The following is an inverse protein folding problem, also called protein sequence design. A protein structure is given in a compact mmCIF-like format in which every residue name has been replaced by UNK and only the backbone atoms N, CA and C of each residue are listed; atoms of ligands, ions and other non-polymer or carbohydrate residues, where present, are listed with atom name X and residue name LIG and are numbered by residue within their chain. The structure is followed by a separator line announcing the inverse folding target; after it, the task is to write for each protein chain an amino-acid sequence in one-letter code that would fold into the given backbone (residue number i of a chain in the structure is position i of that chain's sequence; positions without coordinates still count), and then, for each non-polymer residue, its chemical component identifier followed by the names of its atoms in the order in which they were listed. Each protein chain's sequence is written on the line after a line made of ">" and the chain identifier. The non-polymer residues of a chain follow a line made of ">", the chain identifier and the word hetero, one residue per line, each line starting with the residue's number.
data_IF_860949311161
#
_entry.id   IF_860949311161
#
_cell.length_a   1.000
_cell.length_b   1.000
_cell.length_c   1.000
_cell.angle_alpha   90.00
_cell.angle_beta   90.00
_cell.angle_gamma   90.00
#
_symmetry.space_group_name_H-M   'P 1'
#
loop_
_entity.id
_entity.type
_entity.pdbx_description
1 polymer ?
#
# COMPACT_ATOMS: atom_id res chain seq x y z
N UNK A 1 15.99 -40.20 -37.45
CA UNK A 1 17.27 -39.38 -37.19
C UNK A 1 17.93 -38.32 -37.32
N UNK A 2 16.93 -37.77 -38.22
CA UNK A 2 17.44 -36.48 -38.82
C UNK A 2 17.32 -35.25 -38.11
N UNK A 3 15.99 -35.17 -37.12
CA UNK A 3 15.49 -34.35 -36.01
C UNK A 3 16.94 -34.23 -34.71
N UNK A 4 17.41 -35.50 -34.38
CA UNK A 4 18.13 -34.96 -33.36
C UNK A 4 19.30 -34.80 -33.58
N UNK A 5 19.59 -34.69 -34.99
CA UNK A 5 20.90 -34.45 -35.44
C UNK A 5 20.97 -32.32 -35.61
N UNK A 6 19.97 -32.38 -36.20
CA UNK A 6 19.35 -31.00 -36.11
C UNK A 6 19.34 -30.01 -34.98
N UNK A 7 18.63 -30.96 -33.50
CA UNK A 7 19.01 -30.18 -32.92
C UNK A 7 20.21 -30.46 -32.04
N UNK A 8 20.85 -31.37 -32.31
CA UNK A 8 22.23 -31.11 -31.80
C UNK A 8 22.85 -29.71 -31.84
N UNK A 9 22.57 -29.74 -33.65
CA UNK A 9 23.31 -28.73 -34.50
C UNK A 9 22.76 -27.41 -33.70
N UNK A 10 21.50 -26.87 -33.67
CA UNK A 10 21.36 -25.90 -33.35
C UNK A 10 21.83 -25.45 -31.73
N UNK A 11 21.75 -26.37 -30.77
CA UNK A 11 22.20 -26.56 -29.00
C UNK A 11 24.08 -26.18 -29.68
N UNK A 12 24.81 -26.92 -30.44
CA UNK A 12 26.06 -26.81 -30.82
C UNK A 12 26.07 -24.82 -30.98
N UNK A 13 25.33 -24.58 -31.65
CA UNK A 13 25.71 -23.21 -31.99
C UNK A 13 25.31 -22.32 -31.61
N UNK A 14 24.23 -22.68 -30.70
CA UNK A 14 23.44 -21.82 -29.44
C UNK A 14 25.01 -21.38 -28.58
N UNK A 15 25.44 -22.80 -27.94
CA UNK A 15 26.21 -22.88 -26.85
C UNK A 15 27.70 -22.02 -27.47
N UNK A 16 28.29 -22.15 -28.69
CA UNK A 16 29.03 -21.53 -29.04
C UNK A 16 29.22 -19.68 -28.67
N UNK A 17 27.64 -19.00 -29.05
CA UNK A 17 27.20 -18.26 -29.04
C UNK A 17 26.90 -17.64 -27.39
N UNK A 18 28.34 -17.32 -26.70
CA UNK A 18 28.36 -16.73 -25.58
C UNK A 18 27.55 -15.34 -25.19
N UNK A 19 27.28 -14.71 -26.18
CA UNK A 19 26.50 -13.26 -25.93
C UNK A 19 25.32 -14.05 -25.99
N UNK A 20 24.41 -14.46 -27.30
CA UNK A 20 23.62 -15.04 -26.81
C UNK A 20 22.56 -15.64 -25.84
N UNK A 21 23.73 -16.72 -25.39
CA UNK A 21 23.27 -17.37 -24.23
C UNK A 21 22.96 -16.12 -22.89
N UNK A 22 23.97 -15.15 -23.11
CA UNK A 22 23.85 -14.62 -21.69
C UNK A 22 23.07 -13.88 -21.78
N UNK A 23 22.64 -12.84 -23.00
CA UNK A 23 21.33 -12.10 -23.08
C UNK A 23 20.01 -12.81 -22.93
N UNK A 24 19.82 -13.85 -23.24
CA UNK A 24 18.81 -15.07 -23.16
C UNK A 24 18.65 -15.18 -21.38
N UNK A 25 19.72 -15.28 -20.52
CA UNK A 25 19.24 -15.22 -19.26
C UNK A 25 19.73 -13.92 -18.63
N UNK A 26 20.39 -13.48 -18.72
CA UNK A 26 20.31 -11.73 -18.19
C UNK A 26 19.42 -11.34 -18.10
N UNK A 27 18.55 -10.79 -19.74
CA UNK A 27 17.92 -10.40 -19.95
C UNK A 27 16.51 -10.22 -18.75
N UNK A 28 15.79 -11.60 -18.78
CA UNK A 28 14.70 -12.05 -17.46
C UNK A 28 15.20 -11.80 -16.54
N UNK A 29 16.58 -12.47 -15.92
CA UNK A 29 16.77 -12.12 -14.34
C UNK A 29 16.86 -10.62 -14.46
N UNK A 30 17.16 -10.04 -14.87
CA UNK A 30 17.06 -8.20 -14.85
C UNK A 30 15.44 -8.06 -14.26
N UNK A 31 15.10 -8.40 -15.19
CA UNK A 31 13.41 -8.02 -15.60
C UNK A 31 12.85 -8.50 -14.09
N UNK A 32 13.29 -9.81 -13.88
CA UNK A 32 12.30 -10.00 -12.51
C UNK A 32 12.78 -9.60 -11.26
N UNK A 33 14.70 -9.23 -11.01
CA UNK A 33 15.10 -8.37 -10.27
C UNK A 33 14.61 -6.85 -10.24
N UNK A 34 14.73 -6.54 -11.43
CA UNK A 34 14.02 -5.04 -11.28
C UNK A 34 12.53 -5.21 -11.19
N UNK A 35 11.39 -5.87 -10.96
CA UNK A 35 10.24 -6.13 -10.64
C UNK A 35 10.15 -6.74 -9.29
N UNK A 36 11.24 -7.02 -8.86
CA UNK A 36 11.20 -7.78 -7.48
C UNK A 36 11.38 -6.52 -6.35
N UNK A 37 12.45 -5.60 -6.83
CA UNK A 37 12.82 -4.14 -6.31
C UNK A 37 11.59 -3.14 -6.54
N UNK A 38 10.91 -3.39 -8.08
CA UNK A 38 10.30 -2.11 -7.66
C UNK A 38 8.97 -3.02 -6.81
N UNK A 39 8.27 -3.82 -6.94
CA UNK A 39 7.24 -4.69 -5.78
C UNK A 39 7.33 -4.96 -4.65
N UNK A 40 9.01 -4.85 -3.92
CA UNK A 40 9.05 -5.19 -2.79
C UNK A 40 9.85 -3.69 -1.90
N UNK A 41 9.93 -2.96 -2.84
CA UNK A 41 10.05 -1.38 -2.22
C UNK A 41 8.71 -1.50 -1.12
N UNK A 42 8.78 -1.74 -0.29
CA UNK A 42 7.47 -2.04 0.90
C UNK A 42 7.08 -0.74 0.66
N UNK A 43 5.98 -0.52 0.48
CA UNK A 43 4.99 0.56 0.04
C UNK A 43 5.10 1.82 1.20
N UNK A 44 5.74 3.07 0.30
CA UNK A 44 5.78 4.17 1.73
C UNK A 44 5.30 3.70 2.76
N UNK A 45 5.39 3.34 4.33
CA UNK A 45 4.59 3.52 5.35
C UNK A 45 3.80 4.29 5.30
N UNK A 46 2.51 3.85 5.88
CA UNK A 46 0.88 4.68 6.50
C UNK A 46 1.71 5.56 7.10
N UNK A 47 1.33 6.93 6.52
CA UNK A 47 1.47 8.02 8.09
C UNK A 47 0.03 8.60 8.15
N UNK A 48 -0.54 8.26 9.53
CA UNK A 48 -1.88 8.93 10.12
C UNK A 48 -1.64 9.93 11.52
N UNK A 49 -2.44 10.58 11.53
CA UNK A 49 -2.64 11.51 12.29
C UNK A 49 -3.59 10.69 13.01
N UNK A 50 -3.08 10.98 14.23
CA UNK A 50 -4.20 10.54 15.64
C UNK A 50 -4.56 11.41 16.40
N UNK A 51 -5.76 11.38 17.40
CA UNK A 51 -6.01 12.10 18.40
C UNK A 51 -7.21 11.12 19.47
N UNK A 52 -6.86 11.49 20.43
CA UNK A 52 -7.64 10.76 21.60
C UNK A 52 -7.69 9.14 21.45
N UNK A 53 -6.24 8.41 21.06
CA UNK A 53 -6.51 7.23 21.22
C UNK A 53 -5.46 6.82 22.15
N UNK A 54 -5.93 5.20 22.72
CA UNK A 54 -4.99 4.43 23.58
C UNK A 54 -3.94 4.42 23.27
N UNK A 55 -2.38 4.08 23.72
CA UNK A 55 -0.98 3.77 23.81
C UNK A 55 -0.99 2.02 22.99
N UNK A 56 -2.05 1.42 23.89
CA UNK A 56 -2.59 0.14 23.40
C UNK A 56 -2.79 0.00 21.68
N UNK A 57 -3.69 1.11 21.42
CA UNK A 57 -3.86 1.16 19.60
C UNK A 57 -3.02 1.72 19.21
N UNK A 58 -2.37 2.44 19.66
CA UNK A 58 -1.12 3.19 18.74
C UNK A 58 -0.04 1.96 18.40
N UNK A 59 0.30 1.19 19.47
CA UNK A 59 1.19 0.01 19.43
C UNK A 59 0.96 -1.02 18.25
N UNK A 60 -0.43 -1.45 18.25
CA UNK A 60 -1.12 -2.37 17.40
C UNK A 60 -0.93 -1.93 15.76
N UNK A 61 -1.21 -0.38 15.46
CA UNK A 61 -1.22 0.53 14.23
C UNK A 61 0.68 0.52 13.84
N UNK A 62 1.29 0.93 14.67
CA UNK A 62 2.97 0.42 14.65
C UNK A 62 3.52 -0.96 14.30
N UNK A 63 3.09 -1.52 14.62
CA UNK A 63 3.02 -3.17 14.36
C UNK A 63 2.42 -3.56 13.02
N UNK A 64 1.50 -2.87 12.48
CA UNK A 64 1.10 -3.19 11.74
C UNK A 64 1.81 -2.20 10.21
N UNK A 65 2.86 -1.40 10.38
CA UNK A 65 3.88 -0.57 9.78
C UNK A 65 3.06 0.55 9.41
N UNK A 66 2.42 1.36 10.21
CA UNK A 66 1.71 2.46 10.33
C UNK A 66 2.64 3.49 10.91
N UNK A 67 3.17 4.57 10.21
CA UNK A 67 3.66 5.90 11.15
C UNK A 67 2.49 6.63 11.44
N UNK A 68 2.48 6.98 13.18
CA UNK A 68 1.78 7.34 14.06
C UNK A 68 1.92 8.58 14.35
N UNK A 69 1.23 9.75 14.13
CA UNK A 69 1.72 11.14 14.44
C UNK A 69 0.93 11.58 15.47
N UNK A 70 0.99 11.58 16.62
CA UNK A 70 0.00 12.10 17.63
C UNK A 70 -0.48 13.95 17.53
N UNK A 71 -1.82 14.02 17.33
CA UNK A 71 -2.03 15.66 17.55
C UNK A 71 -2.69 16.09 19.06
N UNK A 72 -2.75 17.06 18.97
CA UNK A 72 -3.15 17.73 20.37
C UNK A 72 -4.66 18.77 19.80
N UNK A 73 -5.40 18.59 19.15
CA UNK A 73 -6.71 19.69 18.80
C UNK A 73 -6.26 20.47 17.22
N UNK A 74 -5.87 19.90 15.89
CA UNK A 74 -5.59 19.86 15.35
C UNK A 74 -7.08 21.29 14.77
N UNK A 75 -6.50 22.43 14.19
CA UNK A 75 -7.24 23.63 14.04
C UNK A 75 -8.56 22.75 12.68
N UNK A 76 -7.75 21.93 12.22
CA UNK A 76 -8.96 21.61 10.65
C UNK A 76 -8.12 19.67 10.60
N UNK A 77 -8.48 19.02 10.67
CA UNK A 77 -8.04 17.43 10.39
C UNK A 77 -7.86 17.42 8.85
N UNK A 78 -8.62 18.49 7.97
CA UNK A 78 -8.31 18.15 6.70
C UNK A 78 -7.15 18.75 6.19
N UNK A 79 -6.76 20.14 6.62
CA UNK A 79 -6.22 20.98 6.51
C UNK A 79 -4.45 20.59 6.64
N UNK A 80 -4.91 20.04 8.13
CA UNK A 80 -3.66 18.96 8.73
C UNK A 80 -3.18 17.27 7.70
N UNK A 81 -3.88 16.81 7.18
CA UNK A 81 -3.62 15.61 6.33
C UNK A 81 -3.51 16.19 4.70
N UNK A 82 -3.86 17.13 4.62
CA UNK A 82 -3.10 18.05 3.39
C UNK A 82 -1.49 18.66 3.55
N UNK A 83 -1.52 19.07 4.47
CA UNK A 83 -0.27 19.87 5.05
C UNK A 83 0.81 18.86 5.67
N UNK A 84 0.36 18.20 6.42
CA UNK A 84 1.61 17.02 6.92
C UNK A 84 1.72 15.64 5.86
N UNK A 85 1.03 15.81 4.81
CA UNK A 85 1.00 14.33 3.82
C UNK A 85 0.81 13.68 4.66
N UNK A 86 -0.48 13.26 5.59
CA UNK A 86 -1.07 12.22 6.26
C UNK A 86 -1.85 11.31 4.98
N UNK A 87 -1.59 10.24 4.99
CA UNK A 87 -2.82 8.90 4.42
C UNK A 87 -4.31 9.17 4.89
N UNK A 88 -3.99 9.44 6.35
CA UNK A 88 -5.32 10.37 7.17
C UNK A 88 -5.18 10.33 8.49
N UNK A 89 -6.29 10.71 8.92
CA UNK A 89 -6.57 11.20 10.68
C UNK A 89 -7.56 10.07 11.25
N UNK A 90 -7.05 9.34 12.02
CA UNK A 90 -7.63 8.99 13.61
C UNK A 90 -8.23 9.53 14.61
N UNK A 91 -9.65 9.44 14.85
CA UNK A 91 -10.16 10.15 16.09
C UNK A 91 -10.57 9.00 16.97
N UNK A 92 -10.22 9.54 18.07
CA UNK A 92 -11.32 8.87 19.02
C UNK A 92 -12.43 9.58 19.51
N UNK A 93 -13.53 9.28 18.90
CA UNK A 93 -14.84 10.07 20.12
C UNK A 93 -15.32 9.03 20.94
N UNK A 94 -15.29 9.13 22.23
CA UNK A 94 -15.74 8.11 22.99
C UNK A 94 -15.63 6.78 22.69
N UNK A 95 -16.73 5.98 22.34
CA UNK A 95 -16.99 4.54 21.62
C UNK A 95 -16.84 4.35 20.21
N UNK A 96 -16.59 5.68 19.69
CA UNK A 96 -16.55 5.37 18.39
C UNK A 96 -15.13 5.85 17.45
N UNK A 97 -14.81 5.42 16.71
CA UNK A 97 -13.79 5.74 16.09
C UNK A 97 -14.07 6.47 14.25
N UNK A 98 -13.65 7.44 14.34
CA UNK A 98 -13.57 8.46 13.26
C UNK A 98 -11.98 8.51 12.20
N UNK A 99 -12.60 7.76 11.29
CA UNK A 99 -11.39 7.70 9.97
C UNK A 99 -11.67 8.96 8.85
N UNK A 100 -10.76 9.63 9.08
CA UNK A 100 -10.42 10.95 7.37
C UNK A 100 -9.64 10.17 6.43
N UNK A 101 -10.02 10.00 5.52
CA UNK A 101 -8.74 9.74 4.52
C UNK A 101 -8.75 11.21 3.36
N UNK A 102 -7.75 10.93 3.04
CA UNK A 102 -7.64 12.00 1.63
C UNK A 102 -7.92 11.18 0.32
N UNK A 103 -8.11 10.07 0.14
CA UNK A 103 -8.66 9.62 -0.93
C UNK A 103 -8.10 9.99 -2.35
N UNK A 104 -6.69 10.58 -2.68
CA UNK A 104 -6.61 10.96 -3.43
C UNK A 104 -5.56 9.30 -4.56
N UNK A 105 -5.26 8.17 -3.88
CA UNK A 105 -5.05 6.85 -4.40
C UNK A 105 -6.48 6.18 -3.14
N UNK A 106 -7.76 5.72 -4.32
CA UNK A 106 -8.85 4.92 -3.77
C UNK A 106 -7.96 3.58 -2.82
N UNK A 107 -6.69 3.28 -3.68
CA UNK A 107 -6.48 1.51 -3.75
C UNK A 107 -5.64 1.72 -2.16
N UNK A 108 -4.59 2.64 -2.24
CA UNK A 108 -4.33 2.54 -0.77
C UNK A 108 -4.76 3.50 0.49
N UNK A 109 -6.30 4.03 -0.05
CA UNK A 109 -6.82 4.37 0.98
C UNK A 109 -8.04 3.09 1.65
N UNK A 110 -8.34 2.09 0.94
CA UNK A 110 -8.83 0.88 1.06
C UNK A 110 -8.29 -0.22 1.97
N UNK A 111 -6.62 0.07 1.34
CA UNK A 111 -5.86 -0.55 1.67
C UNK A 111 -5.56 -0.34 3.57
N UNK A 112 -5.27 1.23 3.82
CA UNK A 112 -4.88 1.61 4.92
C UNK A 112 -6.00 1.51 6.09
N UNK A 113 -7.67 1.44 5.04
CA UNK A 113 -8.88 1.27 6.10
C UNK A 113 -8.89 -0.32 6.66
N UNK A 114 -8.67 -0.82 5.83
CA UNK A 114 -8.41 -2.89 6.44
C UNK A 114 -7.23 -2.87 7.22
N UNK A 115 -6.05 -2.51 7.15
CA UNK A 115 -5.41 -2.56 8.38
C UNK A 115 -5.44 -1.66 9.47
N UNK A 116 -6.28 -0.52 9.05
CA UNK A 116 -6.53 -0.03 10.74
C UNK A 116 -7.69 -0.77 11.34
N UNK A 117 -8.86 -1.52 10.73
CA UNK A 117 -9.99 -2.50 11.09
C UNK A 117 -8.98 -3.89 11.63
N UNK A 118 -7.95 -4.44 11.02
CA UNK A 118 -7.00 -5.56 11.74
C UNK A 118 -6.36 -5.33 12.61
N UNK A 119 -5.68 -3.79 13.07
CA UNK A 119 -5.73 -3.36 14.09
C UNK A 119 -6.35 -3.45 15.41
N UNK A 120 -7.79 -3.08 14.78
CA UNK A 120 -8.80 -2.88 15.57
C UNK A 120 -9.15 -4.40 16.18
N UNK A 121 -9.32 -5.47 15.37
CA UNK A 121 -9.37 -7.15 16.02
C UNK A 121 -11.16 -6.92 15.84
N UNK A 122 -11.39 -7.65 16.96
CA UNK A 122 -12.93 -8.22 17.77
C UNK A 122 -13.12 -7.05 18.80
N UNK A 123 -12.12 -6.19 19.11
CA UNK A 123 -12.83 -5.29 19.91
C UNK A 123 -14.37 -4.89 19.53
N UNK A 124 -14.80 -4.45 21.14
CA UNK A 124 -16.52 -3.81 20.86
C UNK A 124 -16.44 -2.95 20.53
N UNK A 125 -15.34 -1.69 20.06
CA UNK A 125 -15.46 -0.61 19.42
C UNK A 125 -15.45 -0.93 17.99
N UNK A 126 -15.75 -1.93 17.22
CA UNK A 126 -16.02 -2.33 15.75
C UNK A 126 -17.55 -2.35 16.01
N UNK A 127 -18.23 -2.89 16.92
CA UNK A 127 -19.50 -3.22 16.95
C UNK A 127 -20.36 -1.64 16.96
N UNK A 128 -19.41 -0.34 17.58
CA UNK A 128 -20.31 0.70 17.78
C UNK A 128 -20.26 1.88 16.94
N UNK A 129 -19.49 1.68 16.25
CA UNK A 129 -19.08 2.55 14.76
C UNK A 129 -17.98 2.69 14.49
N UNK A 130 -17.74 1.98 13.25
CA UNK A 130 -16.15 2.77 12.81
C UNK A 130 -17.09 3.71 11.27
N UNK A 131 -16.86 5.22 11.55
CA UNK A 131 -17.19 6.02 10.82
C UNK A 131 -15.80 6.32 9.87
N UNK A 132 -15.91 6.29 8.20
CA UNK A 132 -14.74 6.77 7.45
C UNK A 132 -15.16 8.09 6.74
N UNK A 133 -14.81 9.03 7.03
CA UNK A 133 -15.31 10.27 6.24
C UNK A 133 -13.44 10.02 4.62
N UNK A 134 -14.56 10.86 3.57
CA UNK A 134 -13.36 11.09 2.14
C UNK A 134 -13.28 12.73 2.22
N UNK A 135 -11.94 13.33 1.92
CA UNK A 135 -11.94 14.49 1.76
C UNK A 135 -11.82 14.73 0.20
N UNK A 136 -12.15 13.66 -0.72
CA UNK A 136 -11.82 13.77 -1.76
C UNK A 136 -13.03 12.28 -2.39
N UNK A 137 -13.98 12.49 -3.68
CA UNK A 137 -14.57 11.10 -3.48
C UNK A 137 -15.19 10.36 -2.47
N UNK A 138 -15.25 9.45 -2.92
CA UNK A 138 -16.50 8.80 -2.05
C UNK A 138 -16.08 7.04 -1.58
N UNK A 139 -16.41 6.51 -0.87
CA UNK A 139 -16.16 4.51 -0.44
C UNK A 139 -16.51 4.58 -1.99
N UNK A 140 -17.34 4.82 -3.17
CA UNK A 140 -16.97 3.95 -4.25
C UNK A 140 -16.31 4.62 -5.46
N UNK A 141 -15.60 5.50 -5.40
CA UNK A 141 -14.67 6.53 -6.00
C UNK A 141 -14.09 5.19 -6.55
N UNK A 142 -13.33 4.57 -7.70
CA UNK A 142 -12.49 4.28 -8.74
C UNK A 142 -11.35 5.07 -9.22
N UNK A 143 -10.23 4.67 -9.40
CA UNK A 143 -8.81 5.05 -10.03
C UNK A 143 -9.21 6.07 -11.23
N UNK A 144 -10.21 5.42 -12.00
CA UNK A 144 -10.71 5.90 -13.22
C UNK A 144 -11.26 7.07 -13.20
N UNK A 145 -12.29 7.21 -11.62
CA UNK A 145 -13.19 8.65 -11.71
C UNK A 145 -12.37 10.02 -11.36
N UNK A 146 -11.48 9.31 -10.60
CA UNK A 146 -10.46 11.10 -10.22
C UNK A 146 -9.84 10.95 -11.53
N UNK A 147 -9.29 10.04 -12.71
CA UNK A 147 -8.44 10.66 -13.85
C UNK A 147 -9.73 11.28 -15.01
N UNK A 148 -10.81 11.33 -13.97
CA UNK A 148 -11.62 11.54 -15.31
C UNK A 148 -12.15 13.64 -15.58
N UNK A 149 -11.97 14.25 -16.10
CA UNK A 149 -11.83 15.72 -16.59
C UNK A 149 -13.40 16.12 -16.23
#
# INVERSE_FOLDING_TARGET
>A
MRIRALVRRIVLQLVRDKRTIALLFIAPLLILTLMHFLFTSNGVPFKIGIEGLSKEMVERLEKLEIDVISFQEPSSIEDTIVEDELDGFLVSEGETLRLTVENTDPSRSKLLQAKIQQAMGSSEVVKNGFKTNYIYGSEHTSFFDVLSP
#
